data_IF_470806052720
#
_entry.id   IF_470806052720
#
_cell.length_a   1.000
_cell.length_b   1.000
_cell.length_c   1.000
_cell.angle_alpha   90.00
_cell.angle_beta   90.00
_cell.angle_gamma   90.00
#
_symmetry.space_group_name_H-M   'P 1'
#
loop_
_entity.id
_entity.type
_entity.pdbx_description
1 polymer ?
#
# COMPACT_ATOMS: atom_id res chain seq x y z
N UNK A 1 -28.76 0.84 -26.63
CA UNK A 1 -27.63 1.20 -26.21
C UNK A 1 -27.27 1.55 -24.50
N UNK A 2 -26.53 0.07 -24.16
CA UNK A 2 -26.45 0.11 -22.91
C UNK A 2 -25.11 0.39 -22.85
N UNK A 3 -24.83 1.77 -21.92
CA UNK A 3 -23.61 2.29 -21.83
C UNK A 3 -22.68 1.39 -20.86
N UNK A 4 -21.49 0.54 -21.34
CA UNK A 4 -20.86 -0.48 -20.59
C UNK A 4 -20.57 0.51 -19.16
N UNK A 5 -20.98 0.19 -17.70
CA UNK A 5 -20.68 0.80 -16.61
C UNK A 5 -19.25 0.49 -16.66
N UNK A 6 -18.73 1.40 -15.97
CA UNK A 6 -16.92 1.68 -15.78
C UNK A 6 -16.69 0.48 -15.11
N UNK A 7 -16.02 -0.23 -15.34
CA UNK A 7 -15.65 -1.35 -14.34
C UNK A 7 -15.14 -0.71 -12.78
N UNK A 8 -15.96 -1.07 -11.99
CA UNK A 8 -15.63 -0.14 -10.82
C UNK A 8 -13.92 -0.71 -10.38
N UNK A 9 -13.32 0.40 -10.94
CA UNK A 9 -11.57 0.66 -10.06
C UNK A 9 -12.10 0.53 -8.81
N UNK A 10 -11.46 -0.66 -7.84
CA UNK A 10 -11.59 -0.57 -6.32
C UNK A 10 -11.99 0.75 -5.87
N UNK A 11 -13.01 1.00 -5.38
CA UNK A 11 -13.71 2.71 -4.70
C UNK A 11 -12.49 3.06 -3.88
N UNK A 12 -12.56 4.15 -4.54
CA UNK A 12 -11.15 4.76 -4.27
C UNK A 12 -11.27 5.34 -2.60
N UNK A 13 -12.60 5.44 -2.09
CA UNK A 13 -12.79 5.53 -0.74
C UNK A 13 -12.56 4.77 0.08
N UNK A 14 -12.87 3.19 -0.14
CA UNK A 14 -12.66 1.95 0.18
C UNK A 14 -11.29 1.56 0.26
N UNK A 15 -10.58 2.03 -0.72
CA UNK A 15 -8.81 2.07 -0.82
C UNK A 15 -8.36 2.84 0.16
N UNK A 16 -9.06 4.36 0.64
CA UNK A 16 -8.47 5.38 1.39
C UNK A 16 -8.60 4.71 2.74
N UNK A 17 -9.80 4.07 3.11
CA UNK A 17 -10.17 3.59 4.29
C UNK A 17 -9.49 2.28 4.69
N UNK A 18 -8.70 1.71 4.22
CA UNK A 18 -7.94 0.65 4.24
C UNK A 18 -6.83 1.22 4.74
N UNK A 19 -6.22 2.30 3.78
CA UNK A 19 -4.78 2.70 4.07
C UNK A 19 -4.91 3.08 5.67
N UNK A 20 -5.75 4.33 6.13
CA UNK A 20 -6.00 4.96 7.06
C UNK A 20 -6.62 3.84 8.49
N UNK A 21 -7.16 2.57 8.28
CA UNK A 21 -7.11 1.57 9.13
C UNK A 21 -5.97 0.60 9.00
N UNK A 22 -5.19 0.45 8.46
CA UNK A 22 -4.02 0.24 8.15
C UNK A 22 -2.72 0.95 8.79
N UNK A 23 -2.71 2.16 8.67
CA UNK A 23 -2.12 3.24 9.41
C UNK A 23 -2.38 2.89 10.63
N UNK A 24 -3.49 3.53 11.48
CA UNK A 24 -3.89 3.07 12.44
C UNK A 24 -3.46 1.85 13.32
N UNK A 25 -3.49 0.88 12.67
CA UNK A 25 -3.21 -0.50 13.34
C UNK A 25 -1.24 -0.82 13.22
N UNK A 26 -0.90 -0.04 12.50
CA UNK A 26 0.43 -0.38 12.14
C UNK A 26 1.09 0.73 13.70
N UNK A 27 0.56 1.71 14.11
CA UNK A 27 0.93 2.40 15.11
C UNK A 27 0.28 1.08 16.67
N UNK A 28 0.13 0.07 16.63
CA UNK A 28 -0.33 -0.79 17.38
C UNK A 28 0.73 -2.26 17.01
N UNK A 29 0.89 -2.65 16.29
CA UNK A 29 2.27 -3.58 15.99
C UNK A 29 3.29 -3.52 16.58
N UNK A 30 4.00 -4.16 17.55
CA UNK A 30 5.10 -4.74 17.77
C UNK A 30 6.12 -4.41 16.94
N UNK A 31 6.76 -3.98 16.96
CA UNK A 31 8.72 -3.60 16.02
C UNK A 31 8.87 -4.69 15.86
N UNK A 32 9.42 -5.66 15.02
CA UNK A 32 9.97 -6.78 14.52
C UNK A 32 11.26 -6.75 14.98
N UNK A 33 12.41 -7.68 14.82
CA UNK A 33 13.56 -7.46 14.89
C UNK A 33 14.64 -6.87 14.37
N UNK A 34 14.22 -6.37 12.95
CA UNK A 34 14.95 -4.41 12.42
C UNK A 34 14.82 -3.32 12.85
N UNK A 35 12.93 -3.39 14.59
CA UNK A 35 12.76 -2.65 14.21
C UNK A 35 11.27 -1.56 13.68
N UNK A 36 11.54 -2.69 12.22
CA UNK A 36 10.19 -1.84 11.48
C UNK A 36 8.75 -2.38 11.93
N UNK A 37 7.57 -1.87 11.88
CA UNK A 37 6.61 -2.05 11.79
C UNK A 37 5.66 -2.73 10.44
N UNK A 38 4.92 -3.95 9.87
CA UNK A 38 4.36 -4.09 8.94
C UNK A 38 2.88 -4.67 9.15
N UNK A 39 2.21 -3.96 8.03
CA UNK A 39 0.40 -4.35 8.24
C UNK A 39 -0.06 -4.89 6.71
N UNK A 40 -0.65 -6.04 6.87
CA UNK A 40 -0.84 -5.93 5.48
C UNK A 40 -2.25 -5.05 5.05
N UNK A 41 -2.63 -4.91 3.93
CA UNK A 41 -3.27 -3.76 3.24
C UNK A 41 -4.31 -4.74 2.73
N UNK A 42 -4.02 -5.54 1.34
CA UNK A 42 -4.87 -6.14 0.84
C UNK A 42 -3.81 -7.20 0.23
N UNK A 43 -4.70 -8.62 0.21
CA UNK A 43 -3.95 -9.42 -0.46
C UNK A 43 -4.75 -9.86 -1.66
N UNK A 44 -4.54 -9.92 -3.09
CA UNK A 44 -4.96 -10.44 -4.19
C UNK A 44 -4.47 -11.01 -5.41
N UNK A 45 -4.52 -12.32 -5.57
CA UNK A 45 -4.25 -13.04 -5.74
C UNK A 45 -2.65 -14.05 -5.89
N UNK A 46 -1.69 -13.20 -6.86
CA UNK A 46 -0.13 -13.44 -6.70
C UNK A 46 0.50 -12.06 -5.84
N UNK A 47 -0.71 -11.00 -5.44
CA UNK A 47 0.06 -10.03 -5.09
C UNK A 47 -0.35 -9.40 -4.11
N UNK A 48 0.19 -8.91 -2.90
CA UNK A 48 -0.03 -8.02 -1.96
C UNK A 48 0.59 -6.47 -1.72
N UNK A 49 -0.05 -5.74 -1.35
CA UNK A 49 0.05 -4.67 -0.75
C UNK A 49 0.16 -4.86 0.76
N UNK A 50 1.16 -3.84 1.32
CA UNK A 50 1.31 -3.87 2.73
C UNK A 50 1.88 -2.27 2.83
N UNK A 51 1.38 -2.19 4.39
CA UNK A 51 2.02 -1.01 4.56
C UNK A 51 3.10 -0.88 5.69
N UNK A 52 4.09 -0.34 5.93
CA UNK A 52 5.73 -0.54 6.31
C UNK A 52 5.99 0.83 7.31
N UNK A 53 6.47 0.60 8.36
CA UNK A 53 6.99 1.58 9.31
C UNK A 53 8.88 1.32 9.50
N UNK A 54 9.02 1.93 8.63
CA UNK A 54 10.95 1.90 8.72
C UNK A 54 11.52 2.83 10.33
N UNK A 55 12.52 2.46 10.79
CA UNK A 55 12.87 3.11 11.83
C UNK A 55 13.73 4.45 11.42
N UNK A 56 13.44 5.64 11.75
CA UNK A 56 14.06 6.77 11.06
C UNK A 56 15.14 7.57 11.26
N UNK A 57 16.04 6.27 11.61
CA UNK A 57 17.25 6.36 12.20
C UNK A 57 18.68 6.42 11.36
N UNK A 58 18.97 8.26 11.49
CA UNK A 58 19.51 8.66 10.24
C UNK A 58 18.87 8.71 9.00
N UNK A 59 18.15 8.82 8.71
CA UNK A 59 17.44 8.83 6.95
C UNK A 59 16.73 10.65 7.85
N UNK A 60 17.10 11.66 7.86
CA UNK A 60 16.29 12.62 7.81
C UNK A 60 16.21 12.97 6.24
N UNK A 61 15.16 13.71 6.46
CA UNK A 61 14.59 14.20 4.85
C UNK A 61 13.92 12.81 3.87
N UNK A 62 13.82 11.30 4.55
CA UNK A 62 12.93 9.90 3.85
C UNK A 62 11.53 10.10 4.88
N UNK A 63 10.71 9.33 3.75
CA UNK A 63 9.87 9.23 4.28
C UNK A 63 10.05 7.73 5.05
N UNK A 64 9.26 7.38 6.35
CA UNK A 64 9.50 6.50 7.35
C UNK A 64 8.15 5.41 6.93
N UNK A 65 7.03 5.82 6.05
CA UNK A 65 5.82 5.20 5.81
C UNK A 65 5.95 4.42 4.48
N UNK A 66 5.80 3.55 4.46
CA UNK A 66 5.85 2.55 2.72
C UNK A 66 4.83 1.61 2.78
N UNK A 67 4.51 2.32 1.45
CA UNK A 67 3.58 1.03 0.88
C UNK A 67 4.10 0.44 -0.27
N UNK A 68 4.05 -0.92 0.28
CA UNK A 68 4.92 -1.52 -1.04
C UNK A 68 3.95 -2.64 -1.46
N UNK A 69 4.06 -2.78 -2.73
CA UNK A 69 3.23 -4.12 -3.68
C UNK A 69 4.81 -5.50 -3.33
N UNK A 70 3.90 -6.20 -2.98
CA UNK A 70 4.83 -7.28 -3.20
C UNK A 70 4.14 -8.32 -4.08
N UNK A 71 5.04 -9.28 -4.94
CA UNK A 71 5.02 -10.81 -5.28
C UNK A 71 4.66 -12.18 -4.29
N UNK A 72 3.79 -12.37 -4.12
CA UNK A 72 3.56 -13.31 -3.21
C UNK A 72 4.04 -14.70 -3.56
N UNK A 73 4.57 -15.05 -4.93
CA UNK A 73 5.04 -16.14 -5.87
C UNK A 73 6.48 -15.93 -5.60
N UNK A 74 7.06 -14.74 -5.60
CA UNK A 74 8.73 -14.60 -5.76
C UNK A 74 9.13 -14.33 -4.01
N UNK A 75 8.22 -13.37 -3.87
CA UNK A 75 8.38 -12.39 -2.16
C UNK A 75 8.86 -11.18 -2.63
N UNK A 76 9.20 -10.81 -3.53
CA UNK A 76 9.99 -9.27 -4.24
C UNK A 76 9.09 -8.53 -4.11
N UNK A 77 9.47 -7.47 -3.61
CA UNK A 77 8.67 -6.44 -3.98
C UNK A 77 8.76 -5.73 -5.30
N UNK A 78 8.13 -5.06 -6.08
CA UNK A 78 7.45 -5.11 -7.24
C UNK A 78 7.62 -3.26 -7.59
N UNK A 79 7.24 -2.50 -6.56
CA UNK A 79 6.69 -0.92 -6.43
C UNK A 79 7.06 -0.83 -5.00
N UNK A 80 7.14 0.26 -4.64
CA UNK A 80 6.90 1.06 -3.32
C UNK A 80 6.61 2.61 -3.36
N UNK A 81 5.87 3.14 -2.45
CA UNK A 81 5.26 4.55 -2.80
C UNK A 81 5.63 4.79 -1.25
N UNK A 82 6.26 5.74 -0.71
CA UNK A 82 6.86 6.30 0.53
C UNK A 82 6.35 7.35 1.00
N UNK A 83 5.65 7.64 2.14
CA UNK A 83 5.15 8.08 2.92
C UNK A 83 5.73 8.93 3.93
N UNK A 84 5.45 10.13 4.31
CA UNK A 84 5.76 10.59 5.37
C UNK A 84 4.34 10.94 6.70
N UNK A 85 3.58 11.56 6.64
CA UNK A 85 2.18 11.55 7.33
C UNK A 85 0.99 11.36 6.74
N UNK A 86 0.42 10.54 5.55
CA UNK A 86 -0.43 10.48 4.70
C UNK A 86 -1.58 11.84 5.14
N UNK A 87 -0.74 13.08 4.88
CA UNK A 87 -1.47 14.28 4.48
C UNK A 87 -2.38 13.67 2.90
N UNK A 88 -3.58 14.98 2.59
CA UNK A 88 -4.33 14.96 1.46
C UNK A 88 -3.79 14.66 0.54
N UNK A 89 -2.52 14.48 -0.08
CA UNK A 89 -1.76 14.91 -1.31
C UNK A 89 -1.50 13.27 -1.37
N UNK A 90 -0.57 12.89 0.19
CA UNK A 90 0.03 11.85 -0.34
C UNK A 90 -1.08 10.47 0.18
N UNK A 91 -1.74 10.70 0.60
CA UNK A 91 -3.39 9.40 0.64
C UNK A 91 -3.63 9.62 -0.60
N UNK A 92 -4.16 10.07 -1.42
CA UNK A 92 -4.65 10.36 -2.83
C UNK A 92 -3.41 9.80 -3.79
N UNK A 93 -2.25 9.97 -3.54
CA UNK A 93 -0.81 9.32 -4.36
C UNK A 93 -1.02 7.65 -4.00
N UNK A 94 -1.36 7.53 -2.63
CA UNK A 94 -1.63 6.22 -1.95
C UNK A 94 -2.34 5.44 -2.84
N UNK A 95 -3.72 6.19 -2.60
CA UNK A 95 -5.48 5.22 -3.08
C UNK A 95 -4.44 5.12 -4.59
N UNK A 96 -3.94 5.92 -5.44
CA UNK A 96 -3.84 6.04 -6.89
C UNK A 96 -2.44 4.20 -6.79
N UNK A 97 -1.59 4.38 -5.68
CA UNK A 97 -0.95 3.50 -6.08
C UNK A 97 -1.57 2.17 -5.79
N UNK A 98 -2.54 2.18 -4.86
CA UNK A 98 -3.11 0.28 -4.71
C UNK A 98 -4.18 0.29 -5.81
N UNK A 99 -4.59 1.60 -6.61
CA UNK A 99 -5.67 1.12 -7.40
C UNK A 99 -4.49 0.68 -8.92
N UNK A 100 -3.39 1.51 -9.26
CA UNK A 100 -2.80 0.88 -10.63
C UNK A 100 -1.44 -0.43 -10.23
N UNK A 101 -1.66 -1.03 -8.74
CA UNK A 101 -1.14 -2.46 -8.36
C UNK A 101 -2.55 -3.23 -8.88
N UNK A 102 -3.44 -3.24 -8.55
CA UNK A 102 -4.72 -3.67 -9.13
C UNK A 102 -4.50 -3.95 -10.38
N UNK A 103 -4.88 -3.05 -11.14
CA UNK A 103 -4.54 -3.18 -12.74
C UNK A 103 -3.37 -3.48 -13.46
N UNK A 104 -2.57 -3.77 -12.25
CA UNK A 104 -1.26 -4.51 -12.80
C UNK A 104 -1.65 -6.16 -13.20
N UNK A 105 -2.68 -6.68 -12.44
CA UNK A 105 -2.94 -8.24 -12.40
C UNK A 105 -2.87 -8.80 -13.91
N UNK A 106 -3.62 -8.54 -14.57
CA UNK A 106 -4.08 -8.85 -15.84
C UNK A 106 -2.98 -9.16 -16.58
N UNK A 107 -1.62 -8.44 -16.22
CA UNK A 107 -0.56 -8.28 -17.24
C UNK A 107 0.45 -9.38 -17.06
N UNK A 108 0.33 -9.83 -16.22
CA UNK A 108 1.51 -11.23 -15.15
C UNK A 108 0.87 -12.33 -15.15
N UNK A 109 -0.13 -12.89 -15.40
CA UNK A 109 -0.78 -14.24 -15.86
C UNK A 109 -0.45 -14.94 -17.17
#
# INVERSE_FOLDING_TARGET
MAASAPCPALDADWIEQKIIRAYVRLAMEPHDMDGCRVVTLVRHSSLEVRLMEVPSEGMAGMPTLWLELRSQMTGATIDSLGCYEFDEDELSAAVMFVQDATHRLPILH
#
